data_IF_430815234397
#
_entry.id   IF_430815234397
#
_cell.length_a   1.000
_cell.length_b   1.000
_cell.length_c   1.000
_cell.angle_alpha   90.00
_cell.angle_beta   90.00
_cell.angle_gamma   90.00
#
_symmetry.space_group_name_H-M   'P 1'
#
loop_
_entity.id
_entity.type
_entity.pdbx_description
1 polymer ?
#
# COMPACT_ATOMS: atom_id res chain seq x y z
N UNK A 1 -9.01 -9.41 7.39
CA UNK A 1 -9.75 -9.34 5.94
C UNK A 1 -10.38 -8.12 5.63
N UNK A 2 -11.27 -7.14 5.64
CA UNK A 2 -11.64 -6.74 5.47
C UNK A 2 -10.72 -5.01 4.86
N UNK A 3 -9.77 -5.13 5.36
CA UNK A 3 -8.86 -3.86 4.81
C UNK A 3 -8.04 -4.92 3.44
N UNK A 4 -7.98 -5.98 3.28
CA UNK A 4 -7.51 -6.27 2.35
C UNK A 4 -8.20 -6.27 1.25
N UNK A 5 -9.41 -6.23 0.90
CA UNK A 5 -10.42 -6.09 0.38
C UNK A 5 -10.60 -4.54 -0.20
N UNK A 6 -10.75 -3.49 0.79
CA UNK A 6 -10.21 -1.87 0.31
C UNK A 6 -9.11 -1.90 -0.21
N UNK A 7 -7.97 -2.67 0.03
CA UNK A 7 -6.64 -2.52 -0.87
C UNK A 7 -6.57 -2.88 -2.52
N UNK A 8 -7.47 -4.04 -2.72
CA UNK A 8 -7.18 -5.01 -3.69
C UNK A 8 -8.66 -4.97 -4.31
N UNK A 9 -9.24 -4.46 -4.01
CA UNK A 9 -10.58 -4.32 -5.24
C UNK A 9 -10.90 -2.51 -5.25
N UNK A 10 -10.64 -1.93 -3.98
CA UNK A 10 -11.49 -0.29 -3.95
C UNK A 10 -9.65 0.21 -4.29
N UNK A 11 -8.76 -0.25 -4.03
CA UNK A 11 -7.48 0.55 -3.58
C UNK A 11 -7.39 1.86 -3.13
N UNK A 12 -8.20 1.91 -1.85
CA UNK A 12 -8.24 2.84 -0.99
C UNK A 12 -7.99 3.42 -0.02
N UNK A 13 -7.26 2.44 1.07
CA UNK A 13 -6.18 2.03 1.93
C UNK A 13 -5.77 1.10 2.23
N UNK A 14 -4.52 1.02 2.89
CA UNK A 14 -3.53 -0.26 3.36
C UNK A 14 -4.43 -1.33 3.56
N UNK A 15 -3.85 -2.58 3.41
CA UNK A 15 -4.28 -3.58 3.69
C UNK A 15 -3.43 -3.18 5.45
N UNK A 16 -4.13 -3.33 6.23
CA UNK A 16 -3.88 -3.24 7.77
C UNK A 16 -3.81 -4.49 8.54
N UNK A 17 -2.57 -5.45 7.87
CA UNK A 17 -2.41 -6.70 8.08
C UNK A 17 -1.08 -6.36 9.09
N UNK A 18 -0.58 -7.91 9.68
CA UNK A 18 0.45 -8.35 10.30
C UNK A 18 1.69 -6.76 10.15
N UNK A 19 2.40 -7.36 8.87
CA UNK A 19 3.47 -6.32 8.65
C UNK A 19 3.02 -4.68 8.10
N UNK A 20 2.24 -4.64 7.77
CA UNK A 20 2.05 -2.80 7.93
C UNK A 20 1.74 -2.27 8.75
N UNK A 21 0.97 -2.71 10.06
CA UNK A 21 1.13 -2.27 11.51
C UNK A 21 2.11 -2.54 12.58
N UNK A 22 3.16 -3.49 11.69
CA UNK A 22 4.79 -3.17 12.31
C UNK A 22 5.17 -2.11 11.59
N UNK A 23 5.40 -2.47 10.19
CA UNK A 23 5.94 -1.64 9.96
C UNK A 23 5.32 0.40 9.97
N UNK A 24 4.61 0.54 9.99
CA UNK A 24 3.57 1.77 10.24
C UNK A 24 3.64 1.90 11.34
N UNK A 25 3.41 1.19 12.54
CA UNK A 25 3.46 1.30 14.13
C UNK A 25 2.11 2.03 14.11
N UNK A 26 0.92 1.29 13.87
CA UNK A 26 -0.84 1.12 14.36
C UNK A 26 -0.67 -0.20 14.66
N UNK A 27 -2.08 -0.18 15.64
CA UNK A 27 -2.60 -1.22 16.15
C UNK A 27 -3.60 -2.03 15.52
N UNK A 28 -5.35 -0.51 15.03
CA UNK A 28 -6.11 -0.74 14.21
C UNK A 28 -6.22 -0.01 13.10
N UNK A 29 -7.46 -0.41 12.35
CA UNK A 29 -7.73 0.72 11.68
C UNK A 29 -9.16 0.86 11.80
N UNK A 30 -8.56 2.65 12.30
CA UNK A 30 -9.66 4.07 13.14
C UNK A 30 -9.19 5.29 12.13
N UNK A 31 -9.83 6.25 12.33
CA UNK A 31 -10.16 7.35 12.58
C UNK A 31 -8.62 8.42 12.48
N UNK A 32 -7.81 7.86 13.16
CA UNK A 32 -6.39 8.27 13.96
C UNK A 32 -5.40 7.46 13.11
N UNK A 33 -5.48 5.91 12.78
CA UNK A 33 -4.81 5.59 11.67
C UNK A 33 -5.09 6.05 10.45
N UNK A 34 -6.00 5.85 10.23
CA UNK A 34 -6.15 6.46 8.50
C UNK A 34 -5.80 8.40 8.37
N UNK A 35 -6.01 9.10 9.44
CA UNK A 35 -5.22 10.47 9.35
C UNK A 35 -3.87 10.41 9.15
N UNK A 36 -3.18 9.56 10.23
CA UNK A 36 -1.79 9.30 10.27
C UNK A 36 -1.43 8.83 8.60
N UNK A 37 -2.41 7.93 7.96
CA UNK A 37 -1.50 7.29 6.64
C UNK A 37 -1.57 8.29 5.63
N UNK A 38 -2.68 9.26 5.32
CA UNK A 38 -3.18 10.68 5.09
C UNK A 38 -2.03 11.61 5.24
N UNK A 39 -1.38 11.88 6.33
CA UNK A 39 -0.47 12.46 6.65
C UNK A 39 1.03 11.79 5.88
N UNK A 40 1.67 10.39 6.18
CA UNK A 40 2.63 10.18 5.61
C UNK A 40 2.08 10.58 4.05
N UNK A 41 0.97 10.27 3.55
CA UNK A 41 0.95 10.29 2.12
C UNK A 41 1.52 11.40 1.61
N UNK A 42 0.69 12.19 2.49
CA UNK A 42 0.96 14.05 1.89
C UNK A 42 2.34 14.74 1.84
N UNK A 43 3.59 14.38 3.20
CA UNK A 43 4.50 14.24 3.73
C UNK A 43 5.21 13.68 2.61
N UNK A 44 4.94 12.58 1.81
CA UNK A 44 5.67 11.64 0.84
C UNK A 44 5.55 11.90 -0.53
N UNK A 45 4.38 12.50 -0.92
CA UNK A 45 3.71 12.46 -1.67
C UNK A 45 4.29 12.10 -3.73
N UNK A 46 5.20 13.14 -3.69
CA UNK A 46 6.48 13.19 -4.89
C UNK A 46 6.76 11.90 -4.90
N UNK A 47 7.58 11.47 -4.04
CA UNK A 47 8.14 10.12 -4.02
C UNK A 47 7.27 8.62 -4.49
N UNK A 48 5.91 9.12 -3.33
CA UNK A 48 4.95 7.93 -3.53
C UNK A 48 4.45 7.81 -5.16
N UNK A 49 3.72 9.04 -5.65
CA UNK A 49 3.37 9.23 -7.25
C UNK A 49 4.29 8.43 -7.81
N UNK A 50 5.80 8.98 -7.62
CA UNK A 50 6.74 8.73 -8.93
C UNK A 50 7.41 7.28 -8.88
N UNK A 51 6.82 6.37 -7.62
CA UNK A 51 6.77 5.23 -7.24
C UNK A 51 6.01 4.08 -8.14
N UNK A 52 4.53 4.48 -8.54
CA UNK A 52 3.56 4.12 -9.12
C UNK A 52 3.87 3.44 -10.53
N UNK A 53 3.91 1.96 -10.28
CA UNK A 53 4.50 1.50 -11.44
C UNK A 53 3.39 0.63 -11.78
N UNK A 54 3.27 0.63 -13.51
CA UNK A 54 2.39 0.09 -14.03
C UNK A 54 1.62 -1.09 -13.55
N UNK A 55 0.63 -1.65 -13.74
CA UNK A 55 -0.10 -3.11 -13.31
C UNK A 55 0.43 -3.86 -14.52
N UNK A 56 0.04 -5.00 -14.86
CA UNK A 56 0.38 -6.08 -15.79
C UNK A 56 -1.08 -6.56 -16.44
N UNK A 57 -1.10 -7.02 -17.42
CA UNK A 57 -2.53 -7.20 -18.19
C UNK A 57 -2.06 -8.97 -17.99
N UNK A 58 -3.38 -9.45 -17.71
CA UNK A 58 -3.33 -10.90 -16.62
C UNK A 58 -3.00 -12.29 -17.96
N UNK A 59 -3.45 -11.81 -19.10
CA UNK A 59 -3.13 -12.71 -20.04
C UNK A 59 -2.19 -12.48 -21.09
N UNK A 60 -1.42 -11.13 -20.88
CA UNK A 60 -0.15 -11.39 -21.88
C UNK A 60 0.89 -10.74 -21.44
N UNK A 61 1.00 -10.80 -19.64
CA UNK A 61 1.96 -10.26 -18.92
C UNK A 61 2.32 -8.59 -18.89
N UNK A 62 2.00 -7.85 -19.84
CA UNK A 62 2.84 -6.99 -21.16
C UNK A 62 2.45 -5.56 -19.67
N UNK A 63 2.75 -4.41 -19.85
CA UNK A 63 2.55 -3.58 -18.73
C UNK A 63 1.51 -2.71 -19.22
N UNK A 64 0.47 -2.19 -18.31
CA UNK A 64 -0.80 -1.65 -18.72
C UNK A 64 -0.69 -0.50 -18.41
N UNK A 65 -1.72 0.63 -19.03
CA UNK A 65 -1.60 2.24 -18.73
C UNK A 65 -2.33 2.52 -17.45
N UNK A 66 -2.34 1.51 -16.36
CA UNK A 66 -3.56 1.58 -15.18
C UNK A 66 -2.04 1.47 -14.48
N UNK A 67 -1.73 2.59 -13.57
CA UNK A 67 -0.81 2.49 -12.23
C UNK A 67 -1.21 1.84 -11.06
N UNK A 68 -0.18 1.53 -10.34
CA UNK A 68 -0.63 0.71 -9.31
C UNK A 68 -1.29 2.64 -8.31
N UNK A 69 -2.60 2.02 -7.13
CA UNK A 69 -2.59 3.19 -6.32
C UNK A 69 -1.82 3.29 -5.38
N UNK A 70 -2.01 4.21 -4.73
CA UNK A 70 -1.30 5.16 -4.13
C UNK A 70 -1.31 4.33 -2.59
N UNK A 71 -2.61 3.71 -2.39
CA UNK A 71 -2.25 2.59 -1.27
C UNK A 71 -1.85 1.57 -1.00
N UNK A 72 -1.75 1.02 -2.90
CA UNK A 72 -1.00 -0.24 -2.56
C UNK A 72 0.54 -0.03 -2.51
N UNK A 73 1.07 0.96 -2.94
CA UNK A 73 2.58 1.70 -2.90
C UNK A 73 2.75 1.57 -1.51
N UNK A 74 1.83 2.36 -1.04
CA UNK A 74 2.20 2.82 0.67
C UNK A 74 2.21 1.46 1.74
N UNK A 75 1.35 0.68 1.00
CA UNK A 75 0.92 -0.97 1.93
C UNK A 75 2.40 -1.57 1.79
N UNK A 76 2.91 -1.68 0.07
CA UNK A 76 4.21 -2.08 0.06
C UNK A 76 5.31 -1.73 1.13
N UNK A 77 5.62 -0.64 0.94
CA UNK A 77 6.45 0.32 1.81
C UNK A 77 6.40 -0.37 3.27
N UNK A 78 5.46 -0.34 3.99
CA UNK A 78 4.93 -1.01 5.31
C UNK A 78 5.08 -2.14 5.35
N UNK A 79 5.12 -3.40 4.17
CA UNK A 79 5.14 -4.62 4.18
C UNK A 79 6.12 -5.03 4.55
N UNK A 80 7.17 -4.11 3.80
CA UNK A 80 8.95 -4.79 3.75
C UNK A 80 9.44 -4.12 5.12
N UNK A 81 9.32 -3.00 5.41
CA UNK A 81 9.94 -2.38 6.54
C UNK A 81 9.05 -2.79 7.81
N UNK A 82 7.74 -3.91 7.96
CA UNK A 82 7.19 -4.63 8.75
C UNK A 82 7.96 -5.96 9.19
N UNK A 83 8.86 -6.27 7.94
CA UNK A 83 9.75 -7.29 8.04
C UNK A 83 9.54 -8.48 7.49
N UNK A 84 8.85 -8.47 6.14
CA UNK A 84 8.50 -8.75 5.65
C UNK A 84 9.62 -10.09 4.80
N UNK A 85 10.00 -11.24 5.17
CA UNK A 85 11.11 -12.13 4.75
C UNK A 85 11.29 -11.62 3.34
N UNK A 86 12.40 -10.95 2.80
CA UNK A 86 12.92 -10.68 1.65
C UNK A 86 13.18 -12.66 0.92
N UNK A 87 12.61 -12.92 0.31
CA UNK A 87 12.98 -14.12 0.02
C UNK A 87 14.56 -13.99 -0.73
N UNK A 88 15.12 -15.00 -0.37
CA UNK A 88 16.88 -14.97 -0.59
C UNK A 88 17.23 -15.24 -1.86
#
# INVERSE_FOLDING_TARGET
MVTKVMLGVFGCVPAFDTYFKKGFGVSNFSRGSLKRVGDFYRANAARIDGLRLPTLDFTTGQPTTRLYTRAKVVNMVFFIKGGYPDDP
#
